data_IF_032917128019
#
_entry.id   IF_032917128019
#
_cell.length_a   1.000
_cell.length_b   1.000
_cell.length_c   1.000
_cell.angle_alpha   90.00
_cell.angle_beta   90.00
_cell.angle_gamma   90.00
#
_symmetry.space_group_name_H-M   'P 1'
#
loop_
_entity.id
_entity.type
_entity.pdbx_description
1 polymer ?
#
# COMPACT_ATOMS: atom_id res chain seq x y z
N UNK A 1 17.56 20.18 -16.39
CA UNK A 1 17.52 18.79 -16.42
C UNK A 1 18.33 17.85 -17.11
N UNK A 2 18.86 16.32 -17.28
CA UNK A 2 19.81 15.68 -17.30
C UNK A 2 18.47 14.61 -18.16
N UNK A 3 18.90 14.51 -19.24
CA UNK A 3 18.43 14.03 -20.30
C UNK A 3 19.35 12.55 -20.49
N UNK A 4 18.30 11.69 -20.58
CA UNK A 4 19.36 9.99 -20.93
C UNK A 4 18.98 10.22 -22.41
N UNK A 5 18.29 9.05 -23.51
CA UNK A 5 18.15 8.65 -24.36
C UNK A 5 17.09 9.87 -24.64
N UNK A 6 16.92 10.88 -24.86
CA UNK A 6 16.19 11.76 -25.30
C UNK A 6 15.08 12.52 -24.41
N UNK A 7 14.71 11.18 -23.12
CA UNK A 7 13.70 11.55 -22.44
C UNK A 7 14.61 12.02 -20.63
N UNK A 8 13.63 12.92 -19.81
CA UNK A 8 14.34 13.07 -18.20
C UNK A 8 14.37 12.52 -17.76
N UNK A 9 15.85 11.47 -17.04
CA UNK A 9 16.09 10.96 -16.49
C UNK A 9 15.31 11.02 -14.71
N UNK A 10 14.97 12.24 -14.65
CA UNK A 10 14.72 12.41 -12.91
C UNK A 10 12.68 11.66 -13.12
N UNK A 11 12.25 12.23 -14.85
CA UNK A 11 10.88 11.55 -14.89
C UNK A 11 10.45 9.97 -15.08
N UNK A 12 11.97 8.86 -15.44
CA UNK A 12 11.98 8.12 -15.17
C UNK A 12 12.30 7.53 -14.23
N UNK A 13 13.64 7.99 -13.35
CA UNK A 13 13.61 7.46 -11.65
C UNK A 13 12.22 7.75 -10.92
N UNK A 14 11.27 8.78 -11.17
CA UNK A 14 9.87 9.45 -10.58
C UNK A 14 8.85 8.26 -10.58
N UNK A 15 8.93 7.61 -11.85
CA UNK A 15 7.96 6.69 -12.56
C UNK A 15 8.33 5.13 -11.44
N UNK A 16 9.90 5.12 -11.83
CA UNK A 16 10.45 3.84 -11.07
C UNK A 16 9.76 3.64 -9.67
N UNK A 17 10.13 5.02 -8.60
CA UNK A 17 9.31 5.40 -7.16
C UNK A 17 8.73 5.32 -7.01
N UNK A 18 7.85 5.66 -8.17
CA UNK A 18 5.87 5.36 -7.22
C UNK A 18 5.08 4.45 -7.68
N UNK A 19 6.01 3.42 -7.95
CA UNK A 19 5.01 2.16 -8.29
C UNK A 19 5.04 1.52 -6.50
N UNK A 20 3.71 1.72 -6.24
CA UNK A 20 3.51 0.89 -4.81
C UNK A 20 2.81 -0.14 -5.53
N UNK A 21 3.26 -1.36 -4.47
CA UNK A 21 3.37 -2.76 -5.08
C UNK A 21 1.93 -3.15 -4.10
N UNK A 22 1.90 -4.76 -4.79
CA UNK A 22 0.87 -4.98 -3.58
C UNK A 22 1.21 -5.43 -1.82
N UNK A 23 2.42 -6.19 -2.08
CA UNK A 23 3.04 -6.06 -0.79
C UNK A 23 2.90 -4.85 -0.16
N UNK A 24 3.55 -3.32 -0.38
CA UNK A 24 3.69 -2.35 0.48
C UNK A 24 2.68 -1.83 0.83
N UNK A 25 1.16 -2.08 0.00
CA UNK A 25 -0.07 -2.06 0.53
C UNK A 25 -0.56 -2.56 1.68
N UNK A 26 -0.15 -3.90 1.68
CA UNK A 26 -0.65 -5.06 2.58
C UNK A 26 0.47 -4.49 3.96
N UNK A 27 1.60 -4.01 3.75
CA UNK A 27 2.63 -3.98 5.33
C UNK A 27 2.13 -2.53 5.92
N UNK A 28 1.85 -1.78 4.79
CA UNK A 28 1.06 -0.45 5.11
C UNK A 28 -0.22 -0.29 6.04
N UNK A 29 -1.38 -1.68 5.74
CA UNK A 29 -1.96 -1.90 6.31
C UNK A 29 -1.80 -2.30 7.58
N UNK A 30 -1.35 -3.07 7.89
CA UNK A 30 -0.68 -4.15 8.79
C UNK A 30 -0.04 -3.04 10.01
N UNK A 31 0.47 -2.30 9.78
CA UNK A 31 1.18 -0.89 10.26
C UNK A 31 0.32 -0.11 11.03
N UNK A 32 -0.74 0.20 10.35
CA UNK A 32 -2.16 0.95 10.63
C UNK A 32 -3.14 0.38 11.94
N UNK A 33 -3.42 -1.05 11.25
CA UNK A 33 -3.76 -1.81 12.23
C UNK A 33 -3.25 -1.73 13.68
N UNK A 34 -2.20 -1.97 13.83
CA UNK A 34 -1.09 -2.00 14.75
C UNK A 34 -1.26 -0.98 15.52
N UNK A 35 -0.91 0.39 15.06
CA UNK A 35 -1.10 1.71 15.60
C UNK A 35 -2.41 1.67 15.96
N UNK A 36 -3.79 1.88 15.65
CA UNK A 36 -5.04 1.65 16.17
C UNK A 36 -5.27 0.63 17.30
N UNK A 37 -4.73 -0.42 17.18
CA UNK A 37 -4.53 -1.82 18.08
C UNK A 37 -4.14 -0.89 19.83
N UNK A 38 -2.52 -0.21 19.38
CA UNK A 38 -2.22 0.49 20.64
C UNK A 38 -2.68 1.41 20.64
N UNK A 39 -3.54 2.59 20.26
CA UNK A 39 -4.59 3.20 20.57
C UNK A 39 -5.80 2.99 21.24
N UNK A 40 -5.80 1.58 21.75
CA UNK A 40 -7.38 1.29 22.10
C UNK A 40 -8.27 1.99 20.99
N UNK A 41 -8.07 2.33 19.75
CA UNK A 41 -9.18 2.48 18.98
C UNK A 41 -9.82 1.55 18.17
N UNK A 42 -10.98 0.90 17.72
CA UNK A 42 -11.60 0.42 17.20
C UNK A 42 -11.33 0.07 15.46
N UNK A 43 -10.74 -1.22 15.72
CA UNK A 43 -10.67 -1.71 14.13
C UNK A 43 -11.64 -2.48 13.38
N UNK A 44 -12.45 -1.99 12.86
CA UNK A 44 -13.66 -2.36 12.15
C UNK A 44 -13.01 -2.92 10.13
N UNK A 45 -12.97 -4.08 10.33
CA UNK A 45 -12.64 -4.61 8.91
C UNK A 45 -14.19 -4.76 8.33
N UNK A 46 -14.18 -4.20 6.87
CA UNK A 46 -15.19 -4.14 6.14
C UNK A 46 -15.78 -5.70 6.14
N UNK A 47 -16.94 -5.63 5.38
CA UNK A 47 -18.42 -6.82 5.76
C UNK A 47 -17.48 -7.54 4.32
N UNK A 48 -17.19 -6.38 3.28
CA UNK A 48 -16.49 -6.82 2.01
C UNK A 48 -14.95 -8.12 2.34
N UNK A 49 -14.40 -7.69 2.85
CA UNK A 49 -12.83 -7.74 3.00
C UNK A 49 -13.64 -9.62 4.10
N UNK A 50 -14.20 -8.90 4.95
CA UNK A 50 -14.89 -10.14 5.70
C UNK A 50 -15.21 -11.58 4.84
N UNK A 51 -16.31 -10.64 4.28
CA UNK A 51 -16.53 -12.02 3.07
C UNK A 51 -15.22 -12.41 2.16
N UNK A 52 -14.15 -11.98 1.62
CA UNK A 52 -12.98 -12.49 1.16
C UNK A 52 -13.05 -13.74 1.69
N UNK A 53 -12.15 -13.56 3.30
CA UNK A 53 -11.74 -14.20 4.20
C UNK A 53 -12.28 -15.46 4.18
N UNK A 54 -13.56 -15.21 4.49
CA UNK A 54 -14.65 -16.04 4.91
C UNK A 54 -15.45 -16.92 3.61
N UNK A 55 -14.88 -16.71 2.82
CA UNK A 55 -15.40 -17.03 1.49
C UNK A 55 -15.65 -18.77 1.41
N UNK A 56 -14.31 -19.61 2.59
CA UNK A 56 -14.43 -21.36 2.50
C UNK A 56 -15.06 -21.28 4.02
N UNK A 57 -15.47 -20.59 4.83
CA UNK A 57 -15.56 -21.23 5.60
C UNK A 57 -16.97 -21.82 6.06
#
# INVERSE_FOLDING_TARGET
CKRGHGYPVALSEAHEQAVVTGIDREDFWQLVDSLLVEEHLPTPTSGKSFSKRARWV
#
